data_IF_417487914429
#
_entry.id   IF_417487914429
#
_cell.length_a   1.000
_cell.length_b   1.000
_cell.length_c   1.000
_cell.angle_alpha   90.00
_cell.angle_beta   90.00
_cell.angle_gamma   90.00
#
_symmetry.space_group_name_H-M   'P 1'
#
loop_
_entity.id
_entity.type
_entity.pdbx_description
1 polymer ?
#
# COMPACT_ATOMS: atom_id res chain seq x y z
N UNK A 1 -0.15 1.81 -23.77
CA UNK A 1 -1.70 2.03 -23.17
C UNK A 1 -2.08 3.36 -23.43
N UNK A 2 -1.87 4.88 -23.22
CA UNK A 2 -2.36 6.19 -23.95
C UNK A 2 -2.70 6.05 -24.92
N UNK A 3 -1.69 5.81 -25.94
CA UNK A 3 -2.03 6.11 -27.26
C UNK A 3 -2.88 5.09 -27.73
N UNK A 4 -2.46 3.88 -27.54
CA UNK A 4 -3.60 3.22 -27.99
C UNK A 4 -5.18 3.31 -27.65
N UNK A 5 -5.31 3.36 -26.37
CA UNK A 5 -7.14 3.94 -26.09
C UNK A 5 -7.21 5.42 -26.76
N UNK A 6 -6.90 6.30 -27.02
CA UNK A 6 -7.40 7.39 -27.43
C UNK A 6 -7.39 7.15 -29.23
N UNK A 7 -7.00 5.80 -29.63
CA UNK A 7 -6.92 5.14 -31.35
C UNK A 7 -8.32 4.91 -31.35
N UNK A 8 -9.00 4.41 -30.44
CA UNK A 8 -9.93 3.91 -30.16
C UNK A 8 -11.22 4.66 -29.18
N UNK A 9 -10.87 5.66 -29.08
CA UNK A 9 -11.94 6.83 -28.37
C UNK A 9 -12.14 6.64 -27.18
N UNK A 10 -11.09 5.85 -26.45
CA UNK A 10 -11.05 5.88 -24.66
C UNK A 10 -9.62 6.65 -24.20
N UNK A 11 -9.97 7.17 -22.78
CA UNK A 11 -8.96 7.69 -21.94
C UNK A 11 -8.35 6.54 -20.93
N UNK A 12 -6.87 6.95 -21.21
CA UNK A 12 -6.31 5.70 -20.16
C UNK A 12 -6.01 6.36 -19.06
N UNK A 13 -6.54 6.01 -18.12
CA UNK A 13 -6.42 6.75 -16.13
C UNK A 13 -5.50 6.21 -15.77
N UNK A 14 -3.98 6.84 -16.26
CA UNK A 14 -2.67 5.78 -14.77
C UNK A 14 -2.76 5.93 -13.02
N UNK A 15 -3.55 7.15 -13.23
CA UNK A 15 -4.10 7.48 -11.31
C UNK A 15 -4.21 6.39 -10.52
N UNK A 16 -3.34 5.94 -9.41
CA UNK A 16 -3.39 5.12 -8.57
C UNK A 16 -4.55 4.69 -8.65
N UNK A 17 -5.96 5.45 -8.37
CA UNK A 17 -7.56 5.40 -7.47
C UNK A 17 -7.97 6.20 -8.24
N UNK A 18 -8.23 5.65 -9.49
CA UNK A 18 -8.93 6.80 -10.05
C UNK A 18 -10.38 6.94 -9.45
N UNK A 19 -11.35 6.40 -9.04
CA UNK A 19 -12.63 6.24 -8.22
C UNK A 19 -12.64 5.44 -7.30
N UNK A 20 -13.73 5.63 -6.02
CA UNK A 20 -13.70 5.37 -5.19
C UNK A 20 -14.09 4.22 -5.46
N UNK A 21 -14.29 2.72 -4.14
CA UNK A 21 -15.00 1.81 -4.88
C UNK A 21 -14.78 0.43 -6.10
N UNK A 22 -13.76 1.10 -6.87
CA UNK A 22 -13.35 0.21 -7.99
C UNK A 22 -11.54 0.01 -7.92
N UNK A 23 -11.33 -1.01 -8.34
CA UNK A 23 -9.79 -1.82 -8.59
C UNK A 23 -8.91 -0.32 -9.14
N UNK A 24 -7.93 -0.27 -8.12
CA UNK A 24 -6.90 0.91 -8.11
C UNK A 24 -5.93 0.32 -9.45
N UNK A 25 -4.76 0.69 -9.75
CA UNK A 25 -3.20 0.36 -10.03
C UNK A 25 -2.12 0.18 -9.15
N UNK A 26 -1.50 -0.19 -9.25
CA UNK A 26 -0.59 -0.45 -8.28
C UNK A 26 0.67 -1.48 -9.67
N UNK A 27 2.35 -1.15 -8.92
CA UNK A 27 2.66 -1.97 -9.29
C UNK A 27 3.73 -3.15 -8.43
N UNK A 28 3.94 -4.57 -8.81
CA UNK A 28 4.05 -5.51 -7.97
C UNK A 28 5.94 -5.90 -8.32
N UNK A 29 6.50 -5.71 -7.52
CA UNK A 29 7.99 -5.52 -7.60
C UNK A 29 8.46 -6.74 -7.01
N UNK A 30 8.98 -7.52 -8.09
CA UNK A 30 9.31 -9.05 -7.83
C UNK A 30 10.29 -8.90 -7.36
N UNK A 31 11.11 -9.48 -6.29
CA UNK A 31 12.55 -8.91 -5.36
C UNK A 31 13.00 -10.16 -5.33
N UNK A 32 14.51 -10.49 -5.89
CA UNK A 32 14.82 -12.17 -5.57
C UNK A 32 16.64 -11.84 -5.07
N UNK A 33 17.36 -12.74 -4.51
CA UNK A 33 18.73 -12.39 -3.98
C UNK A 33 19.40 -13.67 -5.17
N UNK A 34 20.39 -13.35 -5.39
CA UNK A 34 21.40 -14.24 -5.91
C UNK A 34 22.88 -14.11 -6.48
N UNK A 35 23.68 -15.77 -5.84
CA UNK A 35 25.11 -15.26 -6.26
C UNK A 35 26.04 -14.27 -7.61
N UNK A 36 26.30 -13.98 -7.67
CA UNK A 36 27.37 -13.85 -8.76
C UNK A 36 27.38 -15.09 -10.23
N UNK A 37 27.29 -16.32 -9.36
CA UNK A 37 26.87 -17.80 -10.46
C UNK A 37 25.50 -17.87 -10.85
N UNK A 38 24.47 -16.88 -10.71
CA UNK A 38 23.41 -16.83 -10.85
C UNK A 38 22.71 -17.88 -9.97
N UNK A 39 22.61 -18.23 -9.28
CA UNK A 39 21.99 -19.03 -8.06
C UNK A 39 21.41 -18.32 -7.24
N UNK A 40 20.15 -18.59 -7.38
CA UNK A 40 18.74 -18.09 -6.37
C UNK A 40 18.92 -18.32 -4.84
N UNK A 41 19.38 -17.09 -4.54
CA UNK A 41 19.31 -17.69 -2.75
C UNK A 41 17.70 -17.63 -1.99
N UNK A 42 16.93 -17.65 -2.93
CA UNK A 42 15.27 -17.71 -2.31
C UNK A 42 14.61 -18.80 -3.16
N UNK A 43 15.45 -19.79 -3.64
CA UNK A 43 14.71 -21.01 -4.23
C UNK A 43 14.36 -22.04 -3.40
N UNK A 44 13.39 -22.55 -2.80
CA UNK A 44 13.56 -23.32 -2.09
C UNK A 44 14.03 -24.67 -2.19
N UNK A 45 13.87 -25.00 -3.33
CA UNK A 45 14.54 -26.75 -3.78
C UNK A 45 13.17 -27.41 -3.75
N UNK A 46 13.42 -28.38 -4.38
CA UNK A 46 12.57 -29.80 -4.10
C UNK A 46 12.26 -29.66 -2.24
N UNK A 47 13.40 -29.75 -1.28
CA UNK A 47 13.14 -30.01 -0.02
C UNK A 47 13.44 -28.40 0.66
N UNK A 48 12.23 -27.83 1.16
CA UNK A 48 12.59 -26.47 1.63
C UNK A 48 12.91 -26.86 2.88
N UNK A 49 12.50 -27.31 3.76
CA UNK A 49 12.79 -27.59 4.92
C UNK A 49 14.51 -27.86 5.72
N UNK A 50 14.97 -28.66 4.11
CA UNK A 50 16.24 -28.91 4.43
C UNK A 50 16.93 -27.81 4.04
N UNK A 51 16.72 -27.29 3.30
CA UNK A 51 17.57 -26.10 2.32
C UNK A 51 18.03 -24.67 3.66
N UNK A 52 18.76 -25.42 4.76
CA UNK A 52 19.39 -24.16 5.33
C UNK A 52 19.46 -22.82 4.53
N UNK A 53 19.97 -22.76 3.60
CA UNK A 53 20.55 -21.89 2.91
C UNK A 53 19.41 -20.58 2.64
N UNK A 54 18.04 -21.30 2.07
CA UNK A 54 17.10 -20.39 2.07
C UNK A 54 16.59 -19.96 2.91
N UNK A 55 16.38 -20.86 4.24
CA UNK A 55 15.73 -20.75 5.21
C UNK A 55 16.45 -19.24 6.08
N UNK A 56 17.71 -19.28 5.86
CA UNK A 56 18.40 -18.25 6.27
C UNK A 56 18.32 -16.88 5.48
N UNK A 57 17.79 -17.12 4.50
CA UNK A 57 17.94 -16.22 3.73
C UNK A 57 16.11 -15.49 4.20
N UNK A 58 15.45 -16.67 3.89
CA UNK A 58 13.86 -16.23 3.97
C UNK A 58 13.81 -15.40 5.59
N UNK A 59 14.37 -16.15 6.58
CA UNK A 59 14.60 -15.31 8.12
C UNK A 59 14.99 -13.80 8.21
N UNK A 60 15.98 -13.75 7.62
CA UNK A 60 16.98 -12.40 7.09
C UNK A 60 15.64 -11.33 6.78
N UNK A 61 14.81 -11.56 5.54
CA UNK A 61 13.63 -11.27 4.64
C UNK A 61 12.39 -10.70 6.02
N UNK A 62 12.12 -11.85 6.82
CA UNK A 62 11.19 -11.90 7.57
C UNK A 62 11.87 -10.35 8.70
N UNK A 63 12.63 -10.85 9.33
CA UNK A 63 13.69 -9.85 10.65
C UNK A 63 13.49 -8.55 10.06
N UNK A 64 13.97 -8.18 8.77
CA UNK A 64 13.89 -6.77 7.81
C UNK A 64 12.68 -6.18 8.28
N UNK A 65 11.90 -6.74 7.60
CA UNK A 65 10.16 -6.17 7.26
C UNK A 65 10.10 -5.98 8.85
N UNK A 66 9.67 -6.99 9.27
CA UNK A 66 9.09 -6.65 10.83
C UNK A 66 10.03 -5.61 11.62
N UNK A 67 11.59 -5.29 11.85
CA UNK A 67 12.26 -4.01 12.70
C UNK A 67 12.18 -2.91 11.73
N UNK A 68 11.37 -2.82 10.00
CA UNK A 68 11.57 -1.78 9.27
C UNK A 68 10.77 -1.40 8.60
N UNK A 69 9.42 -2.18 9.48
CA UNK A 69 7.72 -1.78 8.99
C UNK A 69 7.42 -0.19 8.25
N UNK A 70 7.79 0.82 9.00
CA UNK A 70 7.60 1.87 9.10
C UNK A 70 8.49 2.53 8.13
N UNK A 71 9.66 2.47 7.76
CA UNK A 71 10.67 2.32 6.55
C UNK A 71 10.22 1.95 5.28
N UNK A 72 9.76 0.95 5.31
CA UNK A 72 9.40 0.10 3.70
C UNK A 72 7.90 0.77 3.66
N UNK A 73 7.31 1.36 4.85
CA UNK A 73 5.85 1.89 4.18
C UNK A 73 6.10 3.54 3.73
N UNK A 74 7.18 4.35 4.59
CA UNK A 74 7.48 5.31 3.84
C UNK A 74 7.87 5.44 2.38
N UNK A 75 8.74 4.07 2.24
CA UNK A 75 9.18 4.29 1.00
C UNK A 75 8.39 3.99 -0.20
N UNK A 76 6.96 4.07 0.12
CA UNK A 76 6.47 4.37 -0.80
C UNK A 76 4.82 5.40 -0.35
N UNK A 77 5.40 5.89 -0.12
CA UNK A 77 4.20 7.19 0.69
C UNK A 77 4.16 8.08 -0.61
N UNK A 78 2.59 8.59 -1.00
CA UNK A 78 2.41 9.28 -1.78
C UNK A 78 0.92 9.41 -1.39
N UNK A 79 0.38 10.99 -2.09
CA UNK A 79 -0.70 11.33 -1.94
C UNK A 79 -1.89 10.18 -2.59
N UNK A 80 -1.43 9.38 -3.80
CA UNK A 80 -2.22 8.55 -4.75
C UNK A 80 -2.08 7.46 -3.91
N UNK A 81 -1.21 6.98 -3.35
CA UNK A 81 -1.05 6.08 -2.37
C UNK A 81 -1.94 5.77 -1.15
N UNK A 82 -2.61 7.21 -0.48
CA UNK A 82 -3.38 7.14 0.48
C UNK A 82 -4.85 7.06 -0.05
N UNK A 83 -5.23 7.56 -1.03
CA UNK A 83 -6.52 6.61 -1.80
C UNK A 83 -6.53 5.29 -2.08
N UNK A 84 -5.28 4.98 -2.30
CA UNK A 84 -5.18 3.19 -2.87
C UNK A 84 -5.26 2.23 -2.04
N UNK A 85 -4.10 2.41 -1.13
CA UNK A 85 -4.11 1.37 -0.13
C UNK A 85 -5.43 0.98 0.83
N UNK A 86 -5.57 -0.55 1.15
CA UNK A 86 -6.58 -0.56 1.69
C UNK A 86 -8.02 -1.29 1.46
N UNK A 87 -8.29 -1.21 -0.17
CA UNK A 87 -9.67 -1.98 -0.43
C UNK A 87 -8.94 -1.91 -2.30
N UNK A 88 -10.02 -3.24 -2.48
CA UNK A 88 -9.96 -3.02 -4.14
C UNK A 88 -8.75 -3.53 -4.86
N UNK A 89 -8.34 -4.52 -4.54
CA UNK A 89 -6.74 -5.36 -5.07
C UNK A 89 -5.76 -4.45 -4.29
N UNK A 90 -5.51 -3.39 -3.75
CA UNK A 90 -4.66 -2.72 -3.09
C UNK A 90 -4.53 -3.31 -1.60
N UNK A 91 -3.16 -3.55 -1.02
CA UNK A 91 -2.81 -3.91 0.17
C UNK A 91 -3.18 -2.91 1.26
N UNK A 92 -3.31 -3.62 2.42
CA UNK A 92 -3.28 -2.58 3.34
C UNK A 92 -2.12 -1.49 3.83
N UNK A 93 -2.28 -0.63 4.65
CA UNK A 93 -0.64 0.05 5.18
C UNK A 93 -0.14 -0.45 5.64
N UNK A 94 -0.59 -1.60 6.54
CA UNK A 94 0.04 -2.62 7.34
C UNK A 94 1.14 -3.30 6.52
N UNK A 95 1.98 -3.68 6.53
CA UNK A 95 2.83 -4.16 6.31
C UNK A 95 3.23 -5.72 7.07
N UNK A 96 2.64 -6.59 6.57
CA UNK A 96 2.65 -7.99 6.88
C UNK A 96 3.64 -8.93 5.65
N UNK A 97 3.73 -9.87 5.68
CA UNK A 97 4.19 -11.04 4.86
C UNK A 97 3.32 -12.18 4.74
N UNK A 98 3.14 -12.77 3.83
CA UNK A 98 2.23 -14.28 3.40
C UNK A 98 3.73 -15.22 2.87
N UNK A 99 4.14 -16.07 3.49
CA UNK A 99 5.11 -16.98 3.34
C UNK A 99 4.44 -18.33 2.46
N UNK A 100 2.79 -18.44 2.25
CA UNK A 100 1.94 -19.74 1.85
C UNK A 100 2.18 -20.64 2.82
N UNK A 101 0.93 -21.84 3.07
CA UNK A 101 0.73 -22.52 4.14
C UNK A 101 1.62 -23.76 4.19
N UNK A 102 2.88 -23.61 3.17
CA UNK A 102 3.81 -24.94 3.22
C UNK A 102 5.28 -24.16 4.03
N UNK A 103 5.34 -22.92 3.70
CA UNK A 103 6.47 -22.25 3.90
C UNK A 103 6.70 -22.04 5.82
N UNK A 104 4.87 -21.69 6.17
CA UNK A 104 4.79 -21.05 7.48
C UNK A 104 4.65 -22.58 8.36
N UNK A 105 4.12 -23.36 7.87
CA UNK A 105 4.73 -24.77 8.54
C UNK A 105 5.94 -25.11 8.61
N UNK A 106 6.80 -25.31 7.77
CA UNK A 106 8.13 -25.13 7.77
C UNK A 106 9.16 -24.00 8.99
N UNK A 107 8.53 -23.40 9.20
CA UNK A 107 8.91 -21.95 9.89
C UNK A 107 8.57 -22.82 11.58
N UNK A 108 7.14 -22.52 11.39
CA UNK A 108 6.61 -23.03 12.48
C UNK A 108 7.12 -24.28 13.35
N UNK A 109 7.56 -25.11 12.61
CA UNK A 109 7.95 -26.22 12.83
C UNK A 109 9.55 -26.05 13.43
N UNK A 110 10.32 -25.11 13.03
CA UNK A 110 11.78 -24.76 13.32
C UNK A 110 11.50 -23.90 14.67
N UNK A 111 10.47 -22.92 14.81
CA UNK A 111 10.22 -22.47 16.33
C UNK A 111 10.06 -23.07 17.74
N UNK A 112 9.16 -24.80 17.46
CA UNK A 112 8.99 -25.48 17.78
C UNK A 112 10.44 -26.45 18.13
N UNK A 113 11.33 -26.55 17.87
CA UNK A 113 12.59 -27.41 17.37
C UNK A 113 11.75 -29.19 17.15
N UNK A 114 11.00 -28.72 16.02
CA UNK A 114 10.63 -30.09 15.50
C UNK A 114 11.79 -30.07 14.07
N UNK A 115 12.33 -31.35 14.06
CA UNK A 115 13.32 -31.14 12.82
C UNK A 115 12.46 -31.81 11.83
N UNK A 116 11.98 -30.79 10.74
CA UNK A 116 10.80 -31.37 9.77
C UNK A 116 10.55 -32.18 9.26
N UNK A 117 10.19 -33.71 9.89
CA UNK A 117 9.44 -35.15 8.77
C UNK A 117 8.93 -34.32 7.35
N UNK A 118 9.26 -34.68 6.56
CA UNK A 118 8.67 -34.27 4.91
C UNK A 118 7.02 -34.17 5.14
N UNK A 119 6.29 -33.15 5.24
CA UNK A 119 4.84 -33.56 4.82
C UNK A 119 4.54 -34.39 3.50
N UNK A 120 4.20 -35.02 3.99
CA UNK A 120 3.38 -35.93 2.47
C UNK A 120 3.11 -34.77 1.63
N UNK A 121 3.23 -34.87 0.24
CA UNK A 121 2.76 -33.65 -0.37
C UNK A 121 1.27 -33.77 -0.20
N UNK A 122 1.01 -32.45 -0.23
CA UNK A 122 -1.02 -32.47 0.01
C UNK A 122 -1.32 -32.36 -1.36
N UNK A 123 -2.09 -32.99 -1.49
CA UNK A 123 -2.72 -33.52 -2.99
C UNK A 123 -4.34 -32.33 -2.94
N UNK A 124 -4.24 -32.05 -3.46
CA UNK A 124 -6.02 -31.63 -3.74
C UNK A 124 -6.93 -32.10 -4.00
N UNK A 125 -7.45 -33.34 -3.68
CA UNK A 125 -8.72 -34.19 -3.55
C UNK A 125 -9.75 -33.48 -4.18
N UNK A 126 -9.55 -33.52 -5.43
CA UNK A 126 -10.74 -32.72 -5.96
C UNK A 126 -12.50 -33.84 -5.94
N UNK A 127 -12.29 -34.42 -4.91
CA UNK A 127 -13.84 -35.24 -4.62
C UNK A 127 -14.52 -36.43 -5.85
N UNK A 128 -13.86 -36.13 -7.04
CA UNK A 128 -14.25 -36.85 -8.56
C UNK A 128 -13.32 -38.19 -9.11
N UNK A 129 -13.39 -39.30 -8.32
CA UNK A 129 -12.66 -40.73 -9.22
C UNK A 129 -12.31 -40.30 -10.41
N UNK A 130 -12.77 -39.43 -11.00
CA UNK A 130 -11.87 -39.47 -13.09
C UNK A 130 -10.51 -38.25 -12.76
N UNK A 131 -10.45 -37.60 -12.16
CA UNK A 131 -9.37 -36.75 -11.48
C UNK A 131 -8.20 -37.10 -10.80
N UNK A 132 -6.90 -37.55 -11.56
CA UNK A 132 -5.46 -37.42 -10.75
C UNK A 132 -5.84 -36.24 -9.96
N UNK A 133 -5.26 -36.91 -8.47
CA UNK A 133 -4.56 -36.22 -7.48
C UNK A 133 -3.88 -34.49 -7.74
N UNK A 134 -4.00 -33.38 -7.73
CA UNK A 134 -3.34 -32.53 -8.55
C UNK A 134 -2.11 -32.32 -7.15
N UNK A 135 -0.95 -31.95 -7.21
CA UNK A 135 0.00 -32.08 -5.93
C UNK A 135 -0.51 -30.23 -6.16
N UNK A 136 -1.04 -29.87 -4.79
CA UNK A 136 -0.93 -28.02 -4.21
C UNK A 136 0.42 -27.59 -4.13
N UNK A 137 0.58 -26.85 -5.46
CA UNK A 137 1.15 -26.04 -5.47
C UNK A 137 1.81 -25.03 -4.02
N UNK A 138 2.58 -24.31 -3.71
CA UNK A 138 3.40 -24.09 -2.90
C UNK A 138 2.37 -22.66 -2.61
N UNK A 139 2.24 -22.21 -4.10
CA UNK A 139 1.69 -21.03 -4.68
C UNK A 139 0.70 -20.42 -4.59
N UNK A 140 -0.16 -20.67 -3.13
CA UNK A 140 -1.17 -20.23 -2.83
C UNK A 140 -1.26 -18.57 -2.87
N UNK A 141 -1.56 -17.88 -3.44
CA UNK A 141 -2.14 -16.47 -3.75
C UNK A 141 -2.87 -16.28 -2.68
N UNK A 142 -2.23 -15.26 -1.87
CA UNK A 142 -2.92 -14.43 -1.15
C UNK A 142 -2.67 -12.69 -1.69
N UNK A 143 -3.91 -12.36 -2.62
CA UNK A 143 -3.66 -10.86 -3.65
C UNK A 143 -3.70 -9.96 -2.59
N UNK A 144 -4.28 -9.95 -0.80
CA UNK A 144 -4.73 -8.96 0.21
C UNK A 144 -3.15 -8.48 0.51
N UNK A 145 -2.25 -9.63 0.76
CA UNK A 145 -0.83 -9.30 1.08
C UNK A 145 -0.02 -8.24 0.72
N UNK A 146 0.21 -7.21 1.07
CA UNK A 146 1.49 -6.16 1.00
C UNK A 146 3.04 -6.73 0.21
N UNK A 147 3.35 -7.93 0.94
CA UNK A 147 4.53 -9.03 0.86
C UNK A 147 4.07 -9.88 0.77
N UNK A 148 4.53 -10.55 -0.55
CA UNK A 148 3.95 -12.04 -0.37
C UNK A 148 5.49 -12.79 -0.85
N UNK A 149 5.54 -14.46 -0.52
CA UNK A 149 6.41 -15.12 -0.85
C UNK A 149 5.60 -15.72 -2.22
N UNK A 150 6.32 -15.62 -3.38
CA UNK A 150 5.52 -16.72 -4.14
C UNK A 150 6.27 -17.94 -5.31
N UNK A 151 7.23 -18.44 -4.34
CA UNK A 151 7.64 -19.71 -4.93
C UNK A 151 9.35 -19.54 -4.66
N UNK A 152 9.91 -18.28 -5.07
CA UNK A 152 11.72 -18.46 -5.57
C UNK A 152 11.55 -16.88 -5.13
N UNK A 153 11.32 -16.17 -4.66
CA UNK A 153 10.88 -14.59 -4.39
C UNK A 153 9.81 -13.69 -3.48
N UNK A 154 10.20 -13.36 -3.36
CA UNK A 154 9.36 -12.03 -2.39
C UNK A 154 8.58 -11.24 -3.52
N UNK A 155 7.62 -10.48 -3.66
CA UNK A 155 6.26 -9.68 -4.47
C UNK A 155 6.44 -8.56 -3.38
N UNK A 156 6.48 -7.45 -3.49
CA UNK A 156 6.12 -6.18 -2.94
C UNK A 156 5.33 -5.55 -3.66
N UNK A 157 3.75 -5.55 -3.46
CA UNK A 157 3.00 -5.07 -4.11
C UNK A 157 2.52 -3.75 -3.40
N UNK A 158 2.75 -3.51 -2.40
CA UNK A 158 2.16 -1.89 -1.86
C UNK A 158 2.56 -0.94 -2.90
N UNK A 159 2.99 -0.76 -4.28
CA UNK A 159 3.75 0.34 -4.46
C UNK A 159 2.70 1.03 -5.60
N UNK A 160 2.61 2.11 -5.78
CA UNK A 160 1.69 2.99 -6.43
C UNK A 160 2.24 2.36 -8.27
N UNK A 161 1.26 2.94 -9.12
CA UNK A 161 1.07 3.03 -10.20
C UNK A 161 2.01 3.66 -10.99
N UNK A 162 2.29 5.16 -10.19
CA UNK A 162 3.21 6.04 -11.07
C UNK A 162 4.21 6.12 -10.26
N UNK A 163 4.74 5.20 -9.25
CA UNK A 163 5.89 5.47 -8.42
C UNK A 163 7.45 5.22 -9.20
N UNK A 164 8.11 5.33 -8.96
CA UNK A 164 10.22 4.81 -8.82
C UNK A 164 9.62 3.82 -8.01
N UNK A 165 10.80 2.84 -8.73
CA UNK A 165 10.98 1.57 -8.06
C UNK A 165 12.17 1.38 -7.14
N UNK A 166 13.09 2.77 -7.19
CA UNK A 166 14.35 3.17 -7.05
C UNK A 166 14.47 3.49 -4.99
N UNK A 167 13.38 4.21 -4.54
CA UNK A 167 13.41 4.01 -3.17
C UNK A 167 12.68 2.70 -2.46
N UNK A 168 12.12 2.23 -2.91
CA UNK A 168 11.40 1.06 -2.31
C UNK A 168 12.71 -0.03 -2.39
N UNK A 169 13.10 -0.31 -3.87
CA UNK A 169 14.40 -1.09 -3.57
C UNK A 169 15.43 -0.90 -2.62
N UNK A 170 15.93 0.23 -2.90
CA UNK A 170 16.90 1.15 -1.65
C UNK A 170 16.78 0.99 -0.72
N UNK A 171 15.67 1.01 -0.21
CA UNK A 171 15.37 0.68 1.35
C UNK A 171 14.95 -1.06 1.59
N UNK A 172 14.36 -1.57 1.03
CA UNK A 172 14.30 -3.10 0.83
C UNK A 172 15.97 -3.95 1.04
N UNK A 173 17.02 -3.37 -0.11
CA UNK A 173 18.14 -4.22 -0.38
C UNK A 173 18.66 -3.48 1.32
N UNK A 174 18.89 -2.49 1.72
CA UNK A 174 19.29 -2.25 2.80
C UNK A 174 18.88 -2.64 3.86
N UNK A 175 17.49 -2.35 4.22
CA UNK A 175 17.10 -3.67 5.76
C UNK A 175 17.34 -5.41 5.54
N UNK A 176 17.59 -5.69 4.45
CA UNK A 176 17.68 -6.79 4.29
C UNK A 176 19.18 -7.82 4.30
N UNK A 177 20.14 -5.86 3.99
CA UNK A 177 21.77 -6.35 4.21
C UNK A 177 21.73 -6.27 5.94
N UNK A 178 21.50 -5.34 6.29
CA UNK A 178 20.88 -5.81 7.96
C UNK A 178 20.84 -6.46 8.17
N UNK A 179 19.56 -7.76 8.68
CA UNK A 179 19.20 -8.78 8.73
C UNK A 179 20.27 -9.41 8.51
N UNK A 180 21.02 -9.81 6.94
CA UNK A 180 21.79 -10.73 6.85
C UNK A 180 22.95 -10.66 8.07
N UNK A 181 23.52 -9.32 7.95
CA UNK A 181 24.97 -9.14 8.85
C UNK A 181 24.46 -9.31 9.93
N UNK A 182 23.41 -9.32 10.64
CA UNK A 182 23.21 -9.49 12.25
C UNK A 182 22.89 -10.84 12.14
N UNK A 183 22.49 -11.73 11.18
CA UNK A 183 22.06 -13.11 11.38
C UNK A 183 23.55 -14.14 11.14
N UNK A 184 24.64 -13.15 10.24
CA UNK A 184 25.65 -14.05 9.80
C UNK A 184 26.21 -13.84 10.88
N UNK A 185 26.74 -12.57 11.25
CA UNK A 185 27.73 -12.40 12.63
C UNK A 185 27.52 -13.32 13.89
N UNK A 186 25.81 -13.93 14.09
CA UNK A 186 25.84 -14.53 14.99
C UNK A 186 26.20 -16.22 14.62
N UNK A 187 26.33 -16.34 13.56
CA UNK A 187 26.73 -17.57 12.74
C UNK A 187 27.94 -17.81 12.97
N UNK A 188 28.91 -16.85 12.24
CA UNK A 188 30.37 -16.89 12.54
C UNK A 188 30.61 -16.91 14.39
N UNK A 189 30.12 -16.45 14.62
CA UNK A 189 30.48 -16.42 16.37
C UNK A 189 30.43 -17.92 16.68
N UNK A 190 29.74 -18.63 16.30
CA UNK A 190 28.82 -20.04 16.47
C UNK A 190 29.85 -20.69 16.00
N UNK A 191 30.10 -20.94 14.90
CA UNK A 191 31.38 -21.49 14.24
C UNK A 191 32.76 -21.48 14.67
N UNK A 192 33.13 -20.24 15.00
CA UNK A 192 34.42 -20.19 15.68
C UNK A 192 34.27 -20.97 16.97
N UNK A 193 33.23 -20.95 17.52
CA UNK A 193 33.16 -21.50 18.68
C UNK A 193 33.69 -23.34 18.71
N UNK A 194 33.37 -23.55 17.31
CA UNK A 194 33.68 -24.97 16.95
C UNK A 194 32.21 -25.87 16.56
N UNK A 195 30.75 -25.03 16.53
CA UNK A 195 29.93 -25.50 16.52
C UNK A 195 29.73 -26.09 15.06
N UNK A 196 28.86 -27.18 14.57
CA UNK A 196 29.11 -27.46 13.11
C UNK A 196 27.43 -26.53 12.45
N UNK A 197 27.89 -26.31 10.99
CA UNK A 197 26.81 -25.36 10.62
C UNK A 197 25.10 -25.77 11.06
N UNK A 198 24.90 -26.82 10.62
CA UNK A 198 23.54 -27.15 11.07
C UNK A 198 23.00 -27.02 12.50
N UNK A 199 24.00 -27.39 12.95
CA UNK A 199 23.73 -27.05 14.66
C UNK A 199 24.45 -25.79 15.43
N UNK A 200 24.63 -24.47 14.48
CA UNK A 200 24.78 -23.39 14.40
C UNK A 200 23.63 -22.72 14.53
N UNK A 201 23.29 -22.68 13.06
CA UNK A 201 22.43 -22.40 12.37
C UNK A 201 20.60 -22.67 12.83
N UNK A 202 19.89 -23.50 13.31
CA UNK A 202 18.74 -24.01 13.66
C UNK A 202 18.51 -23.08 14.53
N UNK A 203 19.32 -23.16 15.93
CA UNK A 203 19.20 -22.35 16.93
C UNK A 203 18.76 -20.16 16.36
N UNK A 204 19.94 -20.53 15.28
CA UNK A 204 19.58 -18.65 15.23
C UNK A 204 18.25 -18.90 14.29
N UNK A 205 18.04 -19.89 13.43
CA UNK A 205 16.62 -19.53 12.65
C UNK A 205 15.52 -19.41 13.36
N UNK A 206 15.36 -20.11 14.36
CA UNK A 206 14.74 -20.24 15.98
C UNK A 206 14.39 -19.16 16.43
N UNK A 207 15.33 -18.69 17.03
CA UNK A 207 15.04 -17.19 17.88
C UNK A 207 14.28 -15.99 16.45
N UNK A 208 15.33 -16.14 15.53
CA UNK A 208 15.18 -15.02 14.76
C UNK A 208 13.31 -15.25 14.26
N UNK A 209 12.77 -16.71 13.85
CA UNK A 209 11.59 -16.47 13.98
C UNK A 209 10.38 -16.38 14.61
N UNK A 210 10.54 -16.47 15.88
CA UNK A 210 10.04 -16.61 17.55
C UNK A 210 9.81 -15.10 17.70
N UNK A 211 10.90 -14.52 17.20
CA UNK A 211 11.14 -12.68 17.36
C UNK A 211 10.68 -12.30 16.81
N UNK A 212 9.75 -12.61 14.94
CA UNK A 212 9.50 -11.66 14.06
C UNK A 212 8.25 -12.06 13.24
N UNK A 213 8.09 -13.62 13.74
CA UNK A 213 7.02 -14.22 13.25
C UNK A 213 5.52 -13.31 13.49
N UNK A 214 5.34 -12.09 14.27
CA UNK A 214 4.17 -11.35 14.53
C UNK A 214 3.96 -10.65 12.73
N UNK A 215 4.89 -10.60 11.93
CA UNK A 215 5.09 -9.82 10.95
C UNK A 215 4.47 -10.73 9.82
N UNK A 216 3.89 -12.49 9.54
CA UNK A 216 3.82 -13.35 8.99
C UNK A 216 1.84 -13.49 9.12
N UNK A 217 1.32 -13.25 8.17
CA UNK A 217 -0.27 -13.59 8.42
C UNK A 217 -0.53 -13.90 6.74
N UNK A 218 -1.22 -15.19 6.96
CA UNK A 218 -1.84 -15.94 5.93
C UNK A 218 -3.20 -15.43 5.38
N UNK A 219 -3.88 -14.62 6.27
CA UNK A 219 -5.53 -14.51 5.65
C UNK A 219 -5.90 -12.95 5.17
N UNK A 220 -7.13 -12.41 5.44
CA UNK A 220 -7.46 -11.48 4.37
C UNK A 220 -7.33 -10.35 5.51
N UNK A 221 -6.45 -9.51 4.85
CA UNK A 221 -5.80 -8.15 5.03
C UNK A 221 -6.43 -7.44 4.83
N UNK A 222 -7.34 -7.48 4.31
CA UNK A 222 -8.47 -6.31 4.82
C UNK A 222 -9.56 -6.31 5.57
N UNK A 223 -9.86 -7.57 6.59
CA UNK A 223 -10.91 -7.56 7.43
C UNK A 223 -10.28 -7.00 8.35
N UNK A 224 -11.49 -6.14 8.87
CA UNK A 224 -11.34 -5.55 10.48
C UNK A 224 -10.51 -6.18 11.54
N UNK A 225 -11.07 -7.53 11.76
CA UNK A 225 -10.62 -8.39 12.83
C UNK A 225 -8.90 -8.82 12.41
N UNK A 226 -8.32 -8.41 11.22
CA UNK A 226 -6.69 -8.55 10.49
C UNK A 226 -6.33 -7.06 11.66
N UNK A 227 -7.10 -5.77 11.59
CA UNK A 227 -6.99 -4.35 11.90
C UNK A 227 -6.20 -4.71 13.58
N UNK A 228 -7.27 -5.41 14.09
CA UNK A 228 -7.36 -5.31 15.55
C UNK A 228 -6.76 -6.26 15.82
N UNK A 229 -6.12 -7.68 15.32
CA UNK A 229 -5.05 -8.65 15.48
C UNK A 229 -3.09 -7.63 15.35
N UNK A 230 -3.19 -6.89 13.93
CA UNK A 230 -2.16 -5.79 13.76
C UNK A 230 -1.40 -5.42 14.62
N UNK A 231 -2.89 -4.38 15.79
CA UNK A 231 -2.55 -3.34 16.78
C UNK A 231 -2.24 -4.45 17.84
N UNK A 232 -2.99 -5.70 18.08
CA UNK A 232 -2.54 -6.61 19.22
C UNK A 232 -0.96 -7.44 18.76
N UNK A 233 -0.30 -7.39 17.58
CA UNK A 233 0.72 -8.12 17.57
C UNK A 233 1.66 -6.51 17.46
N UNK A 234 1.13 -5.14 17.58
CA UNK A 234 2.38 -3.98 17.48
C UNK A 234 2.84 -3.86 16.28
N UNK A 235 1.88 -4.18 15.42
CA UNK A 235 2.48 -3.84 13.80
C UNK A 235 1.76 -2.09 13.42
N UNK A 236 2.61 -1.70 12.92
CA UNK A 236 2.02 -0.53 12.30
C UNK A 236 1.18 -0.22 11.28
N UNK A 237 -0.03 0.60 11.37
CA UNK A 237 -1.00 0.84 10.55
C UNK A 237 -0.67 2.62 10.11
N UNK A 238 -0.20 2.55 9.15
CA UNK A 238 -0.08 4.15 8.20
C UNK A 238 -0.42 4.50 7.67
N UNK A 239 -1.89 5.10 7.91
CA UNK A 239 -2.98 4.99 6.68
C UNK A 239 -2.03 6.04 5.37
N UNK A 240 -1.74 7.21 6.03
CA UNK A 240 -1.52 8.43 5.40
C UNK A 240 -0.36 8.66 4.88
N UNK A 241 -0.12 9.51 4.23
CA UNK A 241 1.46 9.85 3.87
C UNK A 241 2.35 10.74 5.03
N UNK A 242 1.71 11.18 5.63
CA UNK A 242 2.59 12.00 7.12
C UNK A 242 2.13 11.14 7.72
N UNK A 243 2.19 10.45 8.21
CA UNK A 243 2.03 9.64 9.33
C UNK A 243 3.44 8.31 9.26
N UNK A 244 3.84 8.07 7.82
CA UNK A 244 4.47 6.98 7.42
C UNK A 244 6.14 8.10 7.12
N UNK A 245 5.98 9.19 6.47
CA UNK A 245 7.38 9.96 6.45
C UNK A 245 7.90 10.27 7.34
N UNK A 246 7.65 10.45 8.86
CA UNK A 246 8.88 10.51 9.87
C UNK A 246 9.40 9.36 9.64
N UNK A 247 9.29 8.54 9.88
CA UNK A 247 10.22 7.11 9.77
C UNK A 247 11.06 6.86 8.40
N UNK A 248 11.65 7.77 7.38
CA UNK A 248 12.11 8.43 6.95
C UNK A 248 13.95 8.98 7.65
N UNK A 249 13.53 10.10 8.76
CA UNK A 249 14.25 10.76 9.41
C UNK A 249 14.21 10.31 11.03
N UNK A 250 13.56 8.88 11.33
CA UNK A 250 14.43 8.34 12.70
C UNK A 250 15.68 7.81 12.83
N UNK A 251 15.89 7.73 13.94
CA UNK A 251 17.15 7.95 14.03
C UNK A 251 17.85 6.38 13.93
N UNK A 252 17.19 5.21 14.04
CA UNK A 252 17.33 3.99 13.48
C UNK A 252 17.52 3.90 11.62
N UNK A 253 16.81 4.83 10.91
CA UNK A 253 16.90 4.52 9.95
C UNK A 253 18.04 5.36 9.24
N UNK A 254 18.48 6.93 9.92
CA UNK A 254 19.70 7.58 9.99
C UNK A 254 20.74 6.38 9.98
N UNK A 255 20.65 5.67 11.33
CA UNK A 255 21.71 4.88 11.55
C UNK A 255 22.33 3.51 10.83
N UNK A 256 20.88 2.98 10.29
CA UNK A 256 21.49 1.56 9.08
C UNK A 256 21.60 2.63 8.03
N UNK A 257 21.14 3.43 7.58
CA UNK A 257 21.63 4.17 5.88
C UNK A 257 22.84 4.32 6.48
N UNK A 258 23.64 5.06 7.48
CA UNK A 258 24.75 5.98 7.62
C UNK A 258 25.68 4.38 7.52
N UNK A 259 24.96 3.48 8.15
CA UNK A 259 26.32 1.92 8.39
C UNK A 259 26.68 1.47 7.14
N UNK A 260 25.64 1.42 6.00
CA UNK A 260 25.62 1.24 4.81
C UNK A 260 26.11 2.12 3.94
N UNK A 261 26.35 3.14 4.38
CA UNK A 261 26.77 4.01 3.60
C UNK A 261 26.14 4.40 2.34
N UNK A 262 24.62 4.47 2.45
CA UNK A 262 23.69 4.34 1.39
C UNK A 262 23.13 5.89 1.22
N UNK A 263 23.12 6.33 2.12
CA UNK A 263 22.41 8.03 2.49
C UNK A 263 22.88 8.16 3.73
N UNK A 264 23.47 9.68 3.54
CA UNK A 264 23.97 10.56 5.01
C UNK A 264 22.34 10.89 5.34
N UNK A 265 22.31 11.38 6.62
CA UNK A 265 21.15 12.20 7.45
C UNK A 265 20.59 13.13 6.46
N UNK A 266 22.10 14.05 6.11
CA UNK A 266 21.43 15.18 5.51
C UNK A 266 20.49 15.22 4.08
N UNK A 267 20.79 13.57 3.38
CA UNK A 267 20.34 13.25 2.59
C UNK A 267 18.74 12.77 2.44
N UNK A 268 18.74 11.92 3.60
CA UNK A 268 17.46 11.35 4.17
C UNK A 268 16.63 12.60 4.34
N UNK A 269 16.99 13.95 5.43
CA UNK A 269 16.15 14.90 5.78
C UNK A 269 15.59 15.84 4.72
N UNK A 270 16.82 15.94 3.51
CA UNK A 270 16.40 16.58 2.31
C UNK A 270 15.12 16.11 1.56
N UNK A 271 15.25 14.45 1.78
CA UNK A 271 14.41 13.60 1.19
C UNK A 271 13.14 13.86 1.44
N UNK A 272 12.87 13.76 3.06
CA UNK A 272 11.74 14.09 4.30
C UNK A 272 11.14 14.79 3.54
N UNK A 273 11.55 16.24 3.73
CA UNK A 273 11.40 17.75 3.41
C UNK A 273 10.59 17.91 1.99
N UNK A 274 11.27 17.34 0.91
CA UNK A 274 10.70 17.61 -0.78
C UNK A 274 9.14 16.57 -0.39
N UNK A 275 9.46 15.31 0.28
CA UNK A 275 8.12 14.41 -0.06
C UNK A 275 7.28 14.94 0.67
N UNK A 276 7.04 15.80 2.24
CA UNK A 276 6.27 16.70 2.60
C UNK A 276 5.64 17.54 2.03
N UNK A 277 6.50 18.47 0.96
CA UNK A 277 6.17 19.49 -0.26
C UNK A 277 5.45 18.88 -1.15
N UNK A 278 5.90 17.73 -1.88
CA UNK A 278 5.01 17.30 -2.84
C UNK A 278 4.06 17.12 -2.47
N UNK A 279 3.42 16.45 -1.26
CA UNK A 279 2.23 16.09 -0.52
C UNK A 279 1.08 16.86 -0.72
N UNK A 280 1.81 18.10 0.06
CA UNK A 280 0.99 19.45 0.18
C UNK A 280 0.90 20.14 -1.17
N UNK A 281 1.57 20.05 -1.98
CA UNK A 281 1.45 20.66 -3.07
C UNK A 281 0.14 20.06 -4.05
N UNK A 282 0.62 18.59 -4.24
CA UNK A 282 -0.03 18.17 -5.06
C UNK A 282 -1.25 18.20 -4.38
N UNK A 283 -1.96 17.94 -3.37
CA UNK A 283 -3.13 17.99 -2.21
C UNK A 283 -4.07 19.41 -3.02
N UNK A 284 -2.74 20.75 -2.53
CA UNK A 284 -3.36 21.92 -2.93
C UNK A 284 -3.89 22.14 -4.57
N UNK A 285 -3.23 21.83 -5.52
CA UNK A 285 -3.62 21.36 -6.89
C UNK A 285 -4.64 20.61 -6.52
N UNK A 286 -5.55 19.78 -6.69
CA UNK A 286 -6.53 18.45 -6.31
C UNK A 286 -6.88 19.89 -5.90
N UNK A 287 -7.29 20.12 -4.24
CA UNK A 287 -8.29 21.36 -4.03
C UNK A 287 -8.31 22.60 -4.79
N UNK A 288 -7.60 23.27 -5.34
CA UNK A 288 -8.25 23.95 -6.24
C UNK A 288 -8.77 23.71 -7.49
N UNK A 289 -8.28 22.55 -7.96
CA UNK A 289 -9.11 22.00 -9.41
C UNK A 289 -10.42 21.97 -8.78
N UNK A 290 -10.55 21.25 -8.06
CA UNK A 290 -11.95 20.62 -7.39
C UNK A 290 -13.15 21.75 -7.22
N UNK A 291 -12.41 23.00 -6.56
CA UNK A 291 -13.37 23.96 -6.47
C UNK A 291 -13.70 25.04 -7.59
N UNK A 292 -12.35 24.72 -8.07
CA UNK A 292 -12.61 25.33 -9.97
C UNK A 292 -13.99 24.56 -10.13
N UNK A 293 -13.90 23.74 -10.63
CA UNK A 293 -14.79 22.52 -11.37
C UNK A 293 -16.16 22.57 -10.90
N UNK A 294 -16.10 22.54 -9.60
CA UNK A 294 -17.90 22.77 -8.75
C UNK A 294 -18.18 24.25 -9.05
N UNK A 295 -16.84 25.08 -8.95
CA UNK A 295 -17.87 26.58 -8.73
C UNK A 295 -18.05 27.05 -10.52
N UNK A 296 -17.18 26.42 -11.63
CA UNK A 296 -17.66 27.15 -12.82
C UNK A 296 -18.08 26.24 -13.60
N UNK A 297 -18.60 25.20 -13.29
CA UNK A 297 -19.20 23.97 -14.17
C UNK A 297 -20.35 23.55 -13.58
N UNK A 298 -20.32 22.78 -12.34
CA UNK A 298 -21.11 21.93 -11.64
C UNK A 298 -22.58 23.16 -11.05
N UNK A 299 -21.97 24.02 -10.40
CA UNK A 299 -22.61 24.88 -9.85
C UNK A 299 -23.86 25.56 -10.81
N UNK A 300 -23.11 26.29 -11.81
CA UNK A 300 -23.83 26.84 -13.02
C UNK A 300 -24.92 26.15 -13.59
N UNK A 301 -24.47 24.66 -13.92
CA UNK A 301 -25.44 23.91 -14.15
C UNK A 301 -26.69 23.88 -13.11
N UNK A 302 -26.50 23.41 -12.22
CA UNK A 302 -27.37 23.13 -10.89
C UNK A 302 -28.18 24.33 -11.05
N UNK A 303 -27.72 25.94 -10.91
CA UNK A 303 -28.26 27.23 -10.65
C UNK A 303 -29.46 27.31 -12.01
N UNK A 304 -28.93 26.94 -13.19
CA UNK A 304 -29.89 26.79 -14.13
C UNK A 304 -31.28 25.52 -14.14
N UNK A 305 -30.43 24.33 -13.78
CA UNK A 305 -31.84 23.51 -13.59
C UNK A 305 -33.23 23.82 -12.75
N UNK A 306 -32.32 24.75 -11.71
CA UNK A 306 -32.98 25.60 -10.66
C UNK A 306 -34.11 26.45 -11.24
N UNK A 307 -33.40 27.40 -12.17
CA UNK A 307 -34.38 28.15 -12.95
C UNK A 307 -35.34 27.85 -13.53
N UNK A 308 -35.01 26.64 -13.83
CA UNK A 308 -36.20 25.83 -15.25
C UNK A 308 -37.41 25.42 -14.31
N UNK A 309 -36.77 24.72 -13.21
CA UNK A 309 -37.87 24.35 -11.85
C UNK A 309 -39.17 25.33 -11.58
N UNK A 310 -38.35 26.49 -11.39
CA UNK A 310 -39.32 27.59 -10.76
C UNK A 310 -39.79 28.47 -11.76
N UNK A 311 -39.49 28.42 -12.63
CA UNK A 311 -39.94 28.89 -14.14
C UNK A 311 -41.35 27.87 -14.75
N UNK A 312 -40.83 26.90 -14.63
CA UNK A 312 -42.25 25.45 -14.45
C UNK A 312 -43.67 25.37 -13.23
N UNK A 313 -42.90 26.40 -12.58
CA UNK A 313 -44.27 26.19 -10.94
C UNK A 313 -43.79 24.99 -10.39
N UNK A 314 -42.55 24.40 -10.60
CA UNK A 314 -42.65 22.89 -9.40
C UNK A 314 -42.14 23.34 -8.75
N UNK A 315 -43.48 23.98 -7.47
CA UNK A 315 -42.60 24.51 -6.25
C UNK A 315 -41.66 23.25 -5.66
N UNK A 316 -42.16 22.24 -5.13
CA UNK A 316 -41.48 21.39 -4.26
C UNK A 316 -40.37 20.97 -4.80
N UNK A 317 -40.22 20.55 -6.18
CA UNK A 317 -38.70 20.27 -6.62
C UNK A 317 -37.78 20.96 -6.69
N UNK A 318 -38.32 22.56 -7.08
CA UNK A 318 -37.63 23.40 -6.79
C UNK A 318 -36.84 23.99 -5.11
N UNK A 319 -37.80 23.77 -4.65
CA UNK A 319 -37.66 24.04 -3.20
C UNK A 319 -36.56 23.01 -2.48
N UNK A 320 -36.43 21.26 -3.15
CA UNK A 320 -35.67 20.59 -2.53
C UNK A 320 -34.43 20.84 -3.43
N UNK A 321 -34.26 20.96 -4.96
CA UNK A 321 -33.06 21.22 -5.13
C UNK A 321 -32.48 22.81 -5.18
N UNK A 322 -32.90 23.85 -4.48
CA UNK A 322 -32.40 25.21 -4.09
C UNK A 322 -31.36 24.45 -2.78
N UNK A 323 -32.31 23.82 -1.63
CA UNK A 323 -31.54 23.18 -0.67
C UNK A 323 -30.10 22.31 -0.94
N UNK A 324 -30.03 21.83 -1.84
CA UNK A 324 -29.19 20.85 -2.75
C UNK A 324 -28.37 22.02 -3.17
N UNK A 325 -28.30 23.14 -3.78
CA UNK A 325 -27.60 24.06 -4.13
C UNK A 325 -26.88 24.56 -3.38
N UNK A 326 -27.65 24.89 -2.22
CA UNK A 326 -27.20 25.58 -0.58
C UNK A 326 -26.13 24.86 -0.18
N UNK A 327 -26.25 23.75 0.25
CA UNK A 327 -25.13 22.77 0.76
C UNK A 327 -24.03 22.71 -0.33
N UNK A 328 -23.78 22.65 -1.18
CA UNK A 328 -23.26 22.02 -2.19
C UNK A 328 -22.34 23.81 -2.17
N UNK A 329 -22.85 24.57 -2.26
CA UNK A 329 -22.12 26.25 -2.25
C UNK A 329 -21.81 26.60 -0.67
N UNK A 330 -22.01 25.93 0.03
CA UNK A 330 -21.47 25.88 1.34
C UNK A 330 -20.05 24.86 1.58
N UNK A 331 -20.24 23.86 1.14
CA UNK A 331 -18.96 22.88 1.08
C UNK A 331 -17.69 23.36 -0.17
N UNK A 332 -18.45 24.61 -0.79
CA UNK A 332 -17.37 24.84 -2.39
C UNK A 332 -16.79 26.16 -0.94
N UNK A 333 -17.40 26.84 -0.03
CA UNK A 333 -16.76 28.22 0.49
C UNK A 333 -15.59 27.62 1.40
N UNK A 334 -16.45 26.64 1.87
CA UNK A 334 -15.28 25.83 3.65
C UNK A 334 -14.42 25.15 2.49
N UNK A 335 -14.03 24.49 1.01
CA UNK A 335 -12.82 24.27 0.47
C UNK A 335 -12.16 25.10 0.37
N UNK A 336 -12.63 26.23 -0.34
CA UNK A 336 -11.88 27.69 -0.57
C UNK A 336 -11.07 28.44 0.32
N UNK A 337 -12.14 27.57 1.72
CA UNK A 337 -11.55 28.77 3.02
C UNK A 337 -10.51 27.98 3.44
N UNK A 338 -10.25 26.28 3.64
CA UNK A 338 -9.53 25.32 4.10
C UNK A 338 -8.23 25.70 2.93
N UNK A 339 -8.14 25.89 2.01
CA UNK A 339 -7.21 26.02 0.94
C UNK A 339 -6.62 27.24 0.93
N UNK A 340 -7.18 28.25 1.58
CA UNK A 340 -6.63 29.80 1.74
C UNK A 340 -4.75 29.55 2.34
N UNK A 341 -3.93 30.22 2.09
CA UNK A 341 -2.50 30.01 2.34
C UNK A 341 -2.16 30.63 3.66
N UNK A 342 -3.63 31.30 4.07
CA UNK A 342 -3.10 31.99 5.73
C UNK A 342 -3.70 31.33 6.82
N UNK A 343 -4.58 30.31 6.18
CA UNK A 343 -5.28 29.31 6.96
C UNK A 343 -4.60 28.03 7.19
N UNK A 344 -3.42 27.63 6.58
CA UNK A 344 -2.59 26.74 6.23
C UNK A 344 -1.07 26.98 7.49
N UNK A 345 -0.68 25.32 8.03
CA UNK A 345 0.61 25.72 8.71
C UNK A 345 1.82 26.25 7.82
N UNK A 346 2.72 26.85 7.61
CA UNK A 346 3.25 26.67 6.38
C UNK A 346 5.17 27.27 7.32
N UNK A 347 4.95 27.10 8.83
CA UNK A 347 6.57 27.13 9.75
C UNK A 347 7.01 25.57 10.04
N UNK A 348 6.34 24.61 9.61
CA UNK A 348 6.66 23.27 9.62
C UNK A 348 5.80 22.20 8.87
N UNK A 349 6.73 21.43 7.84
CA UNK A 349 5.99 20.44 6.47
C UNK A 349 5.24 19.31 7.32
N UNK A 350 5.41 18.63 8.34
CA UNK A 350 4.96 17.99 8.61
C UNK A 350 3.57 18.18 9.09
N UNK A 351 3.25 19.34 9.85
CA UNK A 351 1.99 19.72 10.35
C UNK A 351 1.11 20.16 8.98
N UNK A 352 2.16 21.08 8.14
CA UNK A 352 1.28 21.21 6.94
C UNK A 352 0.82 20.13 5.78
N UNK A 353 1.91 18.88 5.95
CA UNK A 353 0.88 17.57 5.52
C UNK A 353 -0.42 17.20 6.30
N UNK A 354 -0.11 17.12 8.06
CA UNK A 354 -1.16 16.73 8.49
C UNK A 354 -2.43 17.86 8.20
N UNK A 355 -2.57 19.33 7.73
CA UNK A 355 -3.52 20.12 7.46
C UNK A 355 -3.86 19.69 6.47
N UNK A 356 -3.46 18.97 5.63
CA UNK A 356 -3.75 18.40 4.07
C UNK A 356 -4.72 17.08 4.12
N UNK A 357 -4.09 16.70 4.89
CA UNK A 357 -5.11 15.14 5.60
C UNK A 357 -6.30 15.42 6.34
N UNK A 358 -5.80 16.42 7.15
CA UNK A 358 -7.59 16.08 8.21
C UNK A 358 -8.78 17.07 8.07
N UNK A 359 -8.09 18.61 7.34
CA UNK A 359 -8.53 19.65 6.90
C UNK A 359 -8.84 19.66 5.15
N UNK A 360 -8.19 19.85 4.68
CA UNK A 360 -8.23 19.70 3.24
C UNK A 360 -8.86 18.61 2.47
N UNK A 361 -8.28 17.30 2.04
CA UNK A 361 -9.20 16.15 1.95
C UNK A 361 -10.90 16.05 2.79
N UNK A 362 -10.73 16.19 3.47
CA UNK A 362 -12.39 16.06 3.83
C UNK A 362 -13.37 17.73 3.49
N UNK A 363 -12.65 18.81 3.25
CA UNK A 363 -13.55 19.48 2.81
C UNK A 363 -13.56 18.98 1.16
N UNK A 364 -12.72 18.67 0.78
CA UNK A 364 -12.93 18.48 -0.87
C UNK A 364 -13.84 16.84 -1.06
N UNK A 365 -13.96 16.09 0.19
CA UNK A 365 -14.90 14.90 -0.03
C UNK A 365 -16.34 15.63 0.12
N UNK A 366 -16.71 16.41 0.78
CA UNK A 366 -17.71 17.18 0.87
C UNK A 366 -18.56 17.67 -0.23
N UNK A 367 -17.66 18.65 -0.87
CA UNK A 367 -17.66 18.86 -1.90
C UNK A 367 -18.15 18.23 -3.28
N UNK A 368 -17.57 16.88 -3.22
CA UNK A 368 -17.80 15.73 -3.97
C UNK A 368 -19.31 15.02 -4.04
N UNK A 369 -19.18 15.26 -2.46
CA UNK A 369 -20.47 14.24 -1.81
C UNK A 369 -21.72 15.28 -2.20
N UNK A 370 -21.59 16.03 -2.33
CA UNK A 370 -22.23 17.61 -2.63
C UNK A 370 -23.08 17.11 -3.82
N UNK A 371 -22.04 17.44 -4.84
CA UNK A 371 -21.96 17.30 -6.14
C UNK A 371 -22.07 15.84 -7.09
N UNK A 372 -22.30 14.91 -6.37
CA UNK A 372 -22.72 13.28 -6.63
C UNK A 372 -24.53 13.36 -6.18
N UNK A 373 -24.61 14.03 -5.63
CA UNK A 373 -25.84 13.81 -5.18
C UNK A 373 -26.64 14.88 -6.36
N UNK A 374 -26.46 16.44 -7.03
CA UNK A 374 -26.87 17.19 -7.26
C UNK A 374 -26.63 16.39 -8.74
N UNK A 375 -25.76 15.75 -9.27
CA UNK A 375 -25.60 14.60 -10.43
C UNK A 375 -27.33 13.76 -10.73
N UNK A 376 -27.87 13.32 -9.22
CA UNK A 376 -28.67 12.62 -9.56
C UNK A 376 -30.50 13.20 -10.02
N UNK A 377 -30.28 14.91 -10.19
CA UNK A 377 -31.21 15.40 -9.77
C UNK A 377 -31.32 16.21 -11.28
N UNK A 378 -29.99 17.11 -11.44
CA UNK A 378 -30.07 17.83 -12.29
C UNK A 378 -29.86 17.36 -13.76
N UNK A 379 -31.01 17.87 -14.60
CA UNK A 379 -31.38 17.83 -15.99
C UNK A 379 -29.84 16.74 -16.52
N UNK A 380 -29.83 16.32 -17.31
CA UNK A 380 -28.92 15.10 -18.18
C UNK A 380 -28.04 16.03 -19.26
N UNK A 381 -28.71 16.66 -19.87
CA UNK A 381 -28.30 18.05 -20.95
C UNK A 381 -27.38 19.22 -20.15
N UNK A 382 -27.76 19.03 -19.11
CA UNK A 382 -27.01 20.38 -18.16
C UNK A 382 -25.62 20.00 -17.45
N UNK A 383 -25.90 18.78 -17.22
CA UNK A 383 -24.52 18.19 -16.61
C UNK A 383 -23.53 17.78 -17.53
N UNK A 384 -22.18 19.15 -16.88
CA UNK A 384 -20.94 19.38 -17.79
C UNK A 384 -19.97 18.11 -17.87
N UNK A 385 -20.18 17.30 -16.78
CA UNK A 385 -18.94 16.10 -16.37
C UNK A 385 -19.78 14.96 -17.12
N UNK A 386 -18.76 13.65 -17.27
CA UNK A 386 -19.32 12.16 -17.55
C UNK A 386 -19.79 11.77 -16.10
N UNK A 387 -21.45 11.04 -16.00
CA UNK A 387 -21.74 10.81 -15.01
C UNK A 387 -21.46 9.36 -14.85
N UNK A 388 -21.51 8.92 -13.35
CA UNK A 388 -21.06 7.36 -12.88
C UNK A 388 -21.54 6.08 -14.09
N UNK A 389 -22.81 6.46 -14.47
CA UNK A 389 -23.70 5.06 -15.18
C UNK A 389 -22.93 5.81 -16.25
N UNK A 390 -22.37 6.64 -17.00
CA UNK A 390 -21.66 6.90 -18.41
C UNK A 390 -20.46 6.27 -18.43
N UNK A 391 -19.67 5.99 -16.99
CA UNK A 391 -18.26 5.64 -17.14
C UNK A 391 -17.83 4.08 -17.01
N UNK A 392 -18.91 3.63 -16.29
CA UNK A 392 -18.93 1.84 -16.05
C UNK A 392 -19.46 1.17 -17.06
N UNK A 393 -20.29 2.10 -18.24
CA UNK A 393 -21.50 1.15 -19.05
C UNK A 393 -20.41 1.65 -20.56
N UNK A 394 -19.96 0.77 -21.10
CA UNK A 394 -19.60 0.61 -22.51
C UNK A 394 -21.30 1.12 -23.16
N UNK A 395 -21.41 2.12 -24.05
CA UNK A 395 -22.38 2.08 -24.81
C UNK A 395 -22.30 1.98 -25.98
#
# INVERSE_FOLDING_TARGET
>A
MQNVARRYGLVCLLHEKPFAGVNGSGKHNNWSMGTDEGENLLDPGDTPHENLQFLFFCAAVIQAVNKHQGLLRASIASPGQDHRLGANEAPPAIMSIFLGTELEKVFNAIEQGEVGESTPESFLGLGTPVLPPLPMHGGDRNRTSPFAFTGNKFEFRALGSSMSLSLPNTVLNTIVAEAIDYLAEELEDALEAGADLEAALRPILQRSYAANKQIVFGGDNYSEEWHAEAESRGLLNLRATPDALPYLVSDDTVTLFSNYGVLSQRELESRYEVFLEQYVTRLNIEAETAASIAKTMLLPAAARHLAMLLSAQMGELASETEALVSTFVDAIRELENANLAENQPHDDGLKHAEYMRDVTIPAMEAVRAAADTLEKVVADDLWPLPKYSEILFVK
#
